data_IF_543703404891
#
_entry.id   IF_543703404891
#
_cell.length_a   1.000
_cell.length_b   1.000
_cell.length_c   1.000
_cell.angle_alpha   90.00
_cell.angle_beta   90.00
_cell.angle_gamma   90.00
#
_symmetry.space_group_name_H-M   'P 1'
#
loop_
_entity.id
_entity.type
_entity.pdbx_description
1 polymer ?
#
# COMPACT_ATOMS: atom_id res chain seq x y z
N UNK A 1 2.86 -15.86 21.43
CA UNK A 1 3.67 -14.82 20.42
C UNK A 1 4.20 -15.56 19.01
N UNK A 2 4.24 -16.60 18.82
CA UNK A 2 4.84 -17.49 17.22
C UNK A 2 4.44 -17.05 16.32
N UNK A 3 3.03 -17.20 15.79
CA UNK A 3 2.49 -16.95 14.62
C UNK A 3 2.68 -15.87 13.58
N UNK A 4 2.36 -14.90 14.42
CA UNK A 4 2.25 -13.16 13.83
C UNK A 4 3.84 -13.17 13.79
N UNK A 5 5.21 -13.67 14.52
CA UNK A 5 6.33 -13.30 13.89
C UNK A 5 6.79 -14.28 12.86
N UNK A 6 6.45 -15.13 12.80
CA UNK A 6 6.85 -16.10 11.70
C UNK A 6 6.42 -15.82 9.93
N UNK A 7 4.96 -15.10 10.38
CA UNK A 7 4.70 -14.68 9.41
C UNK A 7 5.47 -13.32 8.85
N UNK A 8 5.66 -12.78 9.36
CA UNK A 8 6.25 -10.97 9.56
C UNK A 8 7.47 -11.16 8.97
N UNK A 9 8.60 -12.90 9.66
CA UNK A 9 9.49 -12.95 8.99
C UNK A 9 9.46 -13.78 7.61
N UNK A 10 8.61 -14.43 7.42
CA UNK A 10 8.31 -15.11 6.29
C UNK A 10 8.00 -13.97 5.07
N UNK A 11 7.21 -13.13 5.63
CA UNK A 11 6.84 -11.88 4.44
C UNK A 11 7.89 -11.08 3.92
N UNK A 12 8.85 -10.57 5.25
CA UNK A 12 10.10 -10.33 5.19
C UNK A 12 10.96 -11.02 3.68
N UNK A 13 11.45 -12.09 4.58
CA UNK A 13 12.49 -12.47 3.77
C UNK A 13 12.16 -13.13 2.42
N UNK A 14 10.91 -13.93 1.93
CA UNK A 14 10.60 -14.28 0.56
C UNK A 14 9.94 -12.90 -0.30
N UNK A 15 8.46 -12.45 0.72
CA UNK A 15 7.93 -12.03 -0.42
C UNK A 15 8.40 -10.40 -0.52
N UNK A 16 8.51 -9.92 0.57
CA UNK A 16 9.58 -8.30 0.13
C UNK A 16 10.73 -8.73 -0.86
N UNK A 17 11.61 -9.30 -0.35
CA UNK A 17 12.94 -9.73 -0.64
C UNK A 17 12.40 -9.91 -2.40
N UNK A 18 11.98 -10.77 -2.75
CA UNK A 18 11.64 -11.26 -3.88
C UNK A 18 10.33 -10.53 -4.64
N UNK A 19 9.99 -9.19 -4.47
CA UNK A 19 8.88 -8.72 -5.28
C UNK A 19 9.26 -7.81 -6.39
N UNK A 20 9.68 -7.92 -7.39
CA UNK A 20 10.11 -7.71 -8.81
C UNK A 20 8.76 -6.57 -9.07
N UNK A 21 7.37 -6.74 -9.42
CA UNK A 21 5.99 -6.12 -9.19
C UNK A 21 6.65 -4.54 -7.98
N UNK A 22 6.38 -3.84 -8.57
CA UNK A 22 5.94 -2.17 -7.91
C UNK A 22 4.86 -2.39 -6.86
N UNK A 23 4.10 -2.93 -7.14
CA UNK A 23 2.65 -3.15 -6.47
C UNK A 23 2.63 -3.82 -5.27
N UNK A 24 3.19 -5.59 -5.50
CA UNK A 24 3.16 -6.34 -4.99
C UNK A 24 4.06 -5.66 -3.88
N UNK A 25 5.09 -4.86 -4.35
CA UNK A 25 6.42 -4.66 -3.03
C UNK A 25 5.64 -4.00 -2.38
N UNK A 26 4.68 -2.62 -2.37
CA UNK A 26 3.99 -1.84 -1.64
C UNK A 26 2.74 -2.65 -1.04
N UNK A 27 2.32 -3.36 -1.63
CA UNK A 27 1.04 -4.42 -0.82
C UNK A 27 1.69 -5.09 0.37
N UNK A 28 3.32 -5.50 0.08
CA UNK A 28 3.73 -6.26 1.24
C UNK A 28 4.50 -5.63 2.46
N UNK A 29 4.88 -4.33 2.13
CA UNK A 29 5.24 -3.13 3.32
C UNK A 29 4.19 -2.74 3.78
N UNK A 30 3.04 -2.55 2.64
CA UNK A 30 1.23 -2.05 3.52
C UNK A 30 1.19 -3.32 4.53
N UNK A 31 1.15 -4.49 4.08
CA UNK A 31 1.14 -5.97 5.00
C UNK A 31 1.69 -5.63 6.06
N UNK A 32 3.31 -5.84 6.17
CA UNK A 32 4.16 -5.50 7.18
C UNK A 32 3.54 -4.67 8.38
N UNK A 33 3.62 -3.21 7.90
CA UNK A 33 3.08 -1.81 8.32
C UNK A 33 1.71 -2.55 9.39
N UNK A 34 0.78 -3.11 8.66
CA UNK A 34 -0.84 -4.04 9.43
C UNK A 34 -0.41 -4.89 10.48
N UNK A 35 0.88 -5.82 10.28
CA UNK A 35 0.69 -6.93 11.52
C UNK A 35 2.01 -5.94 11.90
N UNK A 36 2.93 -4.87 12.15
CA UNK A 36 3.06 -4.41 13.50
C UNK A 36 2.21 -3.47 14.50
N UNK A 37 1.20 -3.15 13.34
CA UNK A 37 0.28 -2.17 14.14
C UNK A 37 -0.52 -3.38 15.20
N UNK A 38 -0.95 -4.58 14.51
CA UNK A 38 -1.51 -5.23 15.29
C UNK A 38 -0.86 -5.86 16.53
N UNK A 39 0.42 -6.45 16.41
CA UNK A 39 1.22 -6.56 17.59
C UNK A 39 1.23 -5.37 18.29
N UNK A 40 1.26 -4.07 18.22
CA UNK A 40 1.28 -2.77 19.02
C UNK A 40 0.17 -2.99 19.24
N UNK A 41 -1.04 -3.43 18.55
CA UNK A 41 -2.35 -3.42 19.89
C UNK A 41 -2.38 -4.35 21.32
N UNK A 42 -1.76 -5.50 20.73
CA UNK A 42 -1.42 -6.45 21.74
C UNK A 42 -0.36 -6.40 23.02
N UNK A 43 0.67 -5.84 22.61
CA UNK A 43 2.11 -5.43 23.18
C UNK A 43 1.80 -4.58 24.39
N UNK A 44 3.05 -4.54 25.24
CA UNK A 44 3.10 -3.75 26.75
C UNK A 44 4.47 -3.44 27.05
N UNK A 45 3.95 -2.31 27.77
CA UNK A 45 5.84 -1.56 27.87
C UNK A 45 6.57 -1.39 26.57
N UNK A 46 7.79 -1.99 26.82
CA UNK A 46 8.93 -1.32 25.79
C UNK A 46 8.51 -1.83 23.99
N UNK A 47 8.45 -2.74 24.52
CA UNK A 47 7.72 -3.58 23.06
C UNK A 47 6.62 -3.07 22.30
N UNK A 48 5.49 -2.43 22.71
CA UNK A 48 4.69 -1.36 22.03
C UNK A 48 5.62 -0.68 21.18
N UNK A 49 6.56 0.66 21.95
CA UNK A 49 6.95 1.32 21.40
C UNK A 49 7.98 1.30 20.03
N UNK A 50 8.42 -0.35 20.63
CA UNK A 50 9.54 -0.77 19.03
C UNK A 50 8.64 -1.57 17.85
N UNK A 51 7.86 -2.06 18.41
CA UNK A 51 6.14 -2.32 17.53
C UNK A 51 5.58 -1.07 16.67
N UNK A 52 5.36 -0.08 17.44
CA UNK A 52 4.70 1.10 16.62
C UNK A 52 5.69 2.02 15.20
N UNK A 53 7.09 1.84 16.21
CA UNK A 53 8.13 2.47 15.88
C UNK A 53 8.23 1.14 14.33
N UNK A 54 8.70 0.30 14.15
CA UNK A 54 8.14 -0.70 13.46
C UNK A 54 7.26 -0.65 11.73
N UNK A 55 5.80 -0.21 12.50
CA UNK A 55 5.11 -0.08 11.94
C UNK A 55 5.08 1.29 10.80
N UNK A 56 5.67 2.33 11.74
CA UNK A 56 6.10 3.73 11.15
C UNK A 56 6.73 3.64 9.98
N UNK A 57 7.96 2.59 10.47
CA UNK A 57 9.33 2.51 9.22
C UNK A 57 8.48 1.58 7.96
N UNK A 58 7.64 0.63 8.32
CA UNK A 58 6.99 0.19 7.04
C UNK A 58 6.63 1.03 6.03
N UNK A 59 5.78 1.87 6.45
CA UNK A 59 5.12 3.08 5.94
C UNK A 59 5.91 3.90 5.44
N UNK A 60 6.78 4.69 5.88
CA UNK A 60 7.82 5.40 5.46
C UNK A 60 8.51 5.07 4.23
N UNK A 61 9.01 4.31 4.25
CA UNK A 61 9.55 3.39 3.09
C UNK A 61 8.60 2.74 1.90
N UNK A 62 7.50 3.05 1.83
CA UNK A 62 6.25 3.31 1.23
C UNK A 62 6.52 4.77 0.32
N UNK A 63 6.65 6.13 1.26
CA UNK A 63 6.63 7.05 1.30
C UNK A 63 7.73 7.64 0.59
N UNK A 64 8.95 7.14 1.01
CA UNK A 64 10.13 7.74 0.51
C UNK A 64 10.28 6.93 -0.70
N UNK A 65 9.95 6.74 -1.94
CA UNK A 65 9.48 6.27 -3.32
C UNK A 65 8.76 7.38 -3.59
N UNK A 66 8.33 8.25 -3.78
CA UNK A 66 7.03 9.60 -4.34
C UNK A 66 7.02 8.88 -5.55
N UNK A 67 8.35 8.85 -6.48
CA UNK A 67 8.15 8.41 -7.82
C UNK A 67 7.67 7.15 -8.46
N UNK A 68 7.27 6.48 -7.38
CA UNK A 68 6.84 5.00 -7.52
C UNK A 68 5.57 4.91 -7.05
N UNK A 69 5.28 5.61 -5.70
CA UNK A 69 3.22 5.94 -5.66
C UNK A 69 2.60 6.54 -6.30
N UNK A 70 3.39 7.74 -7.49
CA UNK A 70 2.99 8.42 -8.49
C UNK A 70 2.62 7.59 -9.60
N UNK A 71 3.59 7.14 -9.78
CA UNK A 71 3.31 5.89 -11.05
C UNK A 71 2.14 4.84 -10.99
N UNK A 72 2.19 4.29 -9.75
CA UNK A 72 1.66 2.92 -9.64
C UNK A 72 0.01 4.11 -9.29
N UNK A 73 -0.23 5.05 -8.74
CA UNK A 73 -1.21 6.21 -8.64
C UNK A 73 -1.99 6.28 -10.31
N UNK A 74 -0.79 6.66 -10.85
CA UNK A 74 -1.12 7.07 -12.49
C UNK A 74 -1.59 5.70 -13.04
N UNK A 75 -0.89 4.71 -13.12
CA UNK A 75 -1.36 3.23 -13.96
C UNK A 75 -2.79 3.05 -13.63
N UNK A 76 -2.79 3.27 -12.27
CA UNK A 76 -4.11 3.08 -11.41
C UNK A 76 -5.48 3.58 -12.02
N UNK A 77 -5.46 4.80 -12.20
CA UNK A 77 -6.00 5.59 -12.29
C UNK A 77 -6.52 5.43 -13.94
N UNK A 78 -5.07 5.40 -15.09
CA UNK A 78 -5.28 5.04 -16.40
C UNK A 78 -5.87 3.85 -16.45
N UNK A 79 -5.92 2.44 -16.02
CA UNK A 79 -6.67 1.04 -15.95
C UNK A 79 -8.37 1.86 -15.93
N UNK A 80 -8.33 2.45 -14.95
CA UNK A 80 -9.98 2.85 -14.14
C UNK A 80 -10.28 3.59 -15.17
N UNK A 81 -9.88 4.30 -16.41
CA UNK A 81 -10.44 5.14 -17.64
C UNK A 81 -10.74 4.26 -18.67
N UNK A 82 -9.78 3.63 -19.07
CA UNK A 82 -10.26 2.31 -19.83
C UNK A 82 -10.84 1.66 -19.65
N UNK A 83 -11.59 0.80 -18.36
CA UNK A 83 -12.48 0.26 -17.84
C UNK A 83 -13.93 1.06 -18.18
N UNK A 84 -13.72 2.40 -17.59
CA UNK A 84 -15.09 3.18 -18.00
C UNK A 84 -15.25 3.53 -19.15
N UNK A 85 -14.31 3.59 -20.24
CA UNK A 85 -14.67 4.11 -21.74
C UNK A 85 -15.38 2.84 -22.54
N UNK A 86 -15.35 1.38 -21.74
CA UNK A 86 -15.24 0.43 -22.24
C UNK A 86 -17.14 -0.38 -21.76
N UNK A 87 -17.78 0.77 -20.48
CA UNK A 87 -18.87 0.54 -19.82
C UNK A 87 -20.65 1.06 -20.53
N UNK A 88 -20.39 1.97 -20.78
CA UNK A 88 -21.27 3.28 -21.68
C UNK A 88 -21.44 4.62 -21.42
N UNK A 89 -21.98 5.29 -22.28
CA UNK A 89 -21.81 6.60 -22.99
C UNK A 89 -22.64 7.66 -22.00
N UNK A 90 -23.06 6.85 -21.04
CA UNK A 90 -24.51 7.94 -20.07
C UNK A 90 -24.14 8.70 -18.68
N UNK A 91 -22.55 7.61 -18.47
CA UNK A 91 -22.46 7.99 -17.09
C UNK A 91 -20.88 8.63 -17.01
N UNK A 92 -20.48 8.67 -18.11
CA UNK A 92 -19.10 9.60 -18.62
C UNK A 92 -18.98 10.74 -17.59
N UNK A 93 -19.68 12.20 -18.21
CA UNK A 93 -19.48 13.27 -17.69
C UNK A 93 -18.66 13.16 -15.98
N UNK A 94 -19.76 12.83 -14.75
CA UNK A 94 -19.51 12.90 -13.96
C UNK A 94 -18.01 11.39 -13.27
N UNK A 95 -18.43 11.39 -13.78
CA UNK A 95 -16.99 9.91 -13.81
C UNK A 95 -16.00 10.23 -13.83
N UNK A 96 -15.93 11.14 -15.34
CA UNK A 96 -14.57 12.01 -15.49
C UNK A 96 -14.11 13.13 -14.91
N UNK A 97 -15.09 13.85 -14.36
CA UNK A 97 -14.85 15.07 -13.59
C UNK A 97 -13.87 14.45 -12.10
N UNK A 98 -14.75 13.46 -11.49
CA UNK A 98 -14.12 13.16 -10.16
C UNK A 98 -12.84 12.74 -10.45
N UNK A 99 -12.46 11.84 -11.75
CA UNK A 99 -11.22 11.29 -11.84
C UNK A 99 -10.13 12.78 -12.72
N UNK A 100 -10.94 13.66 -13.25
CA UNK A 100 -9.44 14.62 -13.74
C UNK A 100 -9.55 15.14 -12.07
N UNK A 101 -10.56 15.05 -11.68
CA UNK A 101 -10.01 16.04 -10.44
C UNK A 101 -8.86 15.19 -9.47
N UNK A 102 -9.41 13.90 -8.97
CA UNK A 102 -7.86 13.07 -8.78
C UNK A 102 -6.53 13.42 -9.14
N UNK A 103 -6.84 13.22 -10.67
CA UNK A 103 -5.36 13.22 -11.24
C UNK A 103 -4.38 14.86 -11.09
N UNK A 104 -5.47 15.67 -10.72
CA UNK A 104 -4.68 17.10 -10.87
C UNK A 104 -4.11 17.60 -9.82
N UNK A 105 -4.81 16.25 -8.61
CA UNK A 105 -4.22 16.39 -7.08
C UNK A 105 -3.02 15.41 -6.81
N UNK A 106 -2.91 14.83 -7.80
CA UNK A 106 -1.44 13.57 -7.58
C UNK A 106 -0.85 14.45 -8.08
#
# INVERSE_FOLDING_TARGET
MSVCTAVLESLVKYLIANATNPESKVFYLKMKGDYFRYLAEVACGDDRKQTMHNSQGAYQEILNNPEFACTLAKTAFDEAIAEFDTRNEDSYKDSALVMQLLRDNL
#
